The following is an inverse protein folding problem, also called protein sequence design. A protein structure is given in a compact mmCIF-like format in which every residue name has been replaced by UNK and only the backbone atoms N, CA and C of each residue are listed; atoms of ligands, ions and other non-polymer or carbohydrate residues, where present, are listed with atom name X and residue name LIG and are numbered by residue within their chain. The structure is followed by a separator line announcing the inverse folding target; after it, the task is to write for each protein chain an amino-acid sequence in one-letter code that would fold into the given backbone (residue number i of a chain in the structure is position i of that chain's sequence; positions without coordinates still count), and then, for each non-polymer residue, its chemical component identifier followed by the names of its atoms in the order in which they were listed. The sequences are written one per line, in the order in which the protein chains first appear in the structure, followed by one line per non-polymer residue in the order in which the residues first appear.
data_IF_654431414708
#
_entry.id   IF_654431414708
#
_cell.length_a   1.000
_cell.length_b   1.000
_cell.length_c   1.000
_cell.angle_alpha   90.00
_cell.angle_beta   90.00
_cell.angle_gamma   90.00
#
_symmetry.space_group_name_H-M   'P 1'
#
loop_
_entity.id
_entity.type
_entity.pdbx_description
1 polymer ?
#
# COMPACT_ATOMS: atom_id res chain seq x y z
N UNK A 1 18.20 -23.54 3.57
CA UNK A 1 18.76 -21.93 3.42
C UNK A 1 17.24 -21.18 4.19
N UNK A 2 17.89 -19.74 4.47
CA UNK A 2 17.01 -18.69 5.71
C UNK A 2 16.12 -18.49 4.36
N UNK A 3 14.88 -18.20 4.05
CA UNK A 3 14.37 -17.45 3.15
C UNK A 3 14.45 -15.78 2.98
N UNK A 4 14.82 -15.44 2.25
CA UNK A 4 15.33 -14.10 2.09
C UNK A 4 13.45 -12.80 2.78
N UNK A 5 13.92 -12.05 3.42
CA UNK A 5 12.40 -11.30 4.37
C UNK A 5 11.97 -10.76 2.77
N UNK A 6 10.74 -10.69 2.35
CA UNK A 6 10.25 -10.37 1.53
C UNK A 6 9.85 -8.98 1.78
N UNK A 7 10.06 -7.89 0.48
CA UNK A 7 9.92 -6.66 0.65
C UNK A 7 8.24 -6.01 0.85
N UNK A 8 7.41 -6.30 -0.31
CA UNK A 8 5.96 -6.25 -0.27
C UNK A 8 5.12 -7.17 0.53
N UNK A 9 3.96 -7.15 0.46
CA UNK A 9 3.23 -7.65 0.89
C UNK A 9 2.37 -8.59 -0.22
N UNK A 10 1.99 -9.96 0.71
CA UNK A 10 0.75 -10.93 -0.04
C UNK A 10 -0.39 -10.63 -0.61
N UNK A 11 -1.20 -9.91 0.24
CA UNK A 11 -2.17 -9.22 0.18
C UNK A 11 -1.99 -7.75 1.16
N UNK A 12 -2.59 -6.66 0.79
CA UNK A 12 -2.86 -5.32 1.24
C UNK A 12 -4.06 -5.13 1.86
N UNK A 13 -4.50 -4.13 3.38
CA UNK A 13 -5.55 -4.23 3.55
C UNK A 13 -6.01 -2.81 2.90
N UNK A 14 -7.45 -2.93 2.80
CA UNK A 14 -8.25 -1.99 1.32
C UNK A 14 -9.55 -1.58 2.37
N UNK A 15 -9.52 -0.28 2.41
CA UNK A 15 -10.98 -0.08 3.26
C UNK A 15 -11.92 -0.15 2.57
N UNK A 16 -12.99 -0.42 3.10
CA UNK A 16 -14.23 -1.22 3.34
C UNK A 16 -15.31 0.08 2.72
N UNK A 17 -14.23 1.39 3.16
CA UNK A 17 -16.07 2.47 2.77
C UNK A 17 -14.89 3.37 1.85
N UNK A 18 -13.63 2.40 1.23
CA UNK A 18 -13.56 2.96 -0.05
C UNK A 18 -14.72 3.42 -1.43
N UNK A 19 -15.60 2.92 -0.83
CA UNK A 19 -16.90 3.23 -2.07
C UNK A 19 -17.52 5.04 -1.63
N UNK A 20 -17.59 4.74 -0.63
CA UNK A 20 -18.15 6.26 0.11
C UNK A 20 -17.01 7.29 0.41
N UNK A 21 -15.93 7.48 0.34
CA UNK A 21 -14.94 8.39 0.36
C UNK A 21 -15.04 9.18 -1.08
N UNK A 22 -14.97 10.84 -0.27
CA UNK A 22 -14.92 11.51 -0.86
C UNK A 22 -14.00 11.73 -2.58
N UNK A 23 -12.97 11.42 -2.17
CA UNK A 23 -11.73 11.31 -2.90
C UNK A 23 -11.92 10.12 -4.25
N UNK A 24 -12.15 8.98 -3.67
CA UNK A 24 -12.84 8.23 -4.16
C UNK A 24 -13.81 7.86 -5.36
N UNK A 25 -15.52 8.41 -4.62
CA UNK A 25 -16.28 9.48 -4.84
C UNK A 25 -15.90 9.71 -6.87
N UNK A 26 -14.97 11.27 -6.42
CA UNK A 26 -14.73 11.67 -7.33
C UNK A 26 -13.87 11.29 -8.77
N UNK A 27 -12.88 9.75 -7.92
CA UNK A 27 -12.57 9.21 -9.12
C UNK A 27 -13.75 8.31 -10.49
N UNK A 28 -14.34 7.50 -9.39
CA UNK A 28 -15.46 7.45 -9.88
C UNK A 28 -16.61 8.11 -10.52
N UNK A 29 -16.90 9.38 -10.09
CA UNK A 29 -17.54 10.17 -11.12
C UNK A 29 -17.03 10.90 -12.33
N UNK A 30 -15.95 10.77 -12.36
CA UNK A 30 -14.62 11.02 -13.62
C UNK A 30 -14.35 9.83 -14.53
N UNK A 31 -14.11 8.53 -14.12
CA UNK A 31 -13.57 7.88 -14.98
C UNK A 31 -14.06 6.53 -14.86
N UNK A 32 -15.10 6.33 -13.85
CA UNK A 32 -16.35 5.28 -13.15
C UNK A 32 -15.44 3.79 -13.15
N UNK A 33 -15.77 2.68 -13.57
CA UNK A 33 -15.43 1.60 -13.30
C UNK A 33 -13.64 1.33 -13.07
N UNK A 34 -13.12 1.72 -14.40
CA UNK A 34 -12.24 2.07 -14.85
C UNK A 34 -10.76 2.76 -13.85
N UNK A 35 -11.36 3.94 -13.15
CA UNK A 35 -10.71 4.89 -12.75
C UNK A 35 -10.65 3.59 -11.46
N UNK A 36 -11.29 3.17 -10.83
CA UNK A 36 -11.38 2.02 -9.51
C UNK A 36 -10.34 1.32 -9.49
N UNK A 37 -10.50 0.43 -11.12
CA UNK A 37 -9.50 -0.82 -11.27
C UNK A 37 -8.16 -0.42 -11.33
N UNK A 38 -8.16 0.92 -11.80
CA UNK A 38 -6.70 1.89 -11.67
C UNK A 38 -5.76 1.91 -10.96
N UNK A 39 -7.01 2.33 -9.60
CA UNK A 39 -6.45 2.88 -8.42
C UNK A 39 -5.96 1.62 -7.70
N UNK A 40 -7.11 0.54 -7.60
CA UNK A 40 -6.65 -0.60 -7.01
C UNK A 40 -5.35 -1.20 -7.43
N UNK A 41 -5.09 -1.61 -8.76
CA UNK A 41 -4.16 -2.01 -9.05
C UNK A 41 -2.54 -1.18 -9.13
N UNK A 42 -3.09 0.19 -9.07
CA UNK A 42 -1.83 0.97 -8.26
C UNK A 42 -1.76 0.49 -6.83
N UNK A 43 -2.53 0.66 -5.73
CA UNK A 43 -2.50 0.75 -4.69
C UNK A 43 -1.80 -1.38 -4.56
N UNK A 44 -2.63 -1.96 -5.29
CA UNK A 44 -1.79 -3.39 -5.16
C UNK A 44 -0.50 -2.93 -5.71
N UNK A 45 0.25 -2.51 -6.60
CA UNK A 45 1.63 -2.78 -6.92
C UNK A 45 2.48 -1.46 -6.03
N UNK A 46 2.24 -1.22 -5.42
CA UNK A 46 2.89 -0.16 -4.13
C UNK A 46 3.25 -1.36 -3.17
N UNK A 47 2.13 -1.91 -2.36
CA UNK A 47 2.56 -2.61 -1.59
C UNK A 47 2.79 -3.80 -1.88
N UNK A 48 2.68 -4.57 -3.44
CA UNK A 48 3.48 -5.78 -3.78
C UNK A 48 5.18 -5.56 -3.43
N UNK A 49 5.57 -3.94 -3.45
CA UNK A 49 6.38 -4.05 -3.63
C UNK A 49 7.16 -3.37 -1.82
N UNK A 50 6.09 -2.82 -1.42
CA UNK A 50 6.45 -1.75 -0.12
C UNK A 50 5.71 -1.01 0.15
N UNK A 51 6.08 0.04 0.31
CA UNK A 51 5.45 1.11 0.48
C UNK A 51 5.55 2.21 -0.01
N UNK A 52 5.85 2.25 -1.59
CA UNK A 52 5.90 3.43 -2.88
C UNK A 52 6.42 2.49 -3.91
N UNK A 53 5.71 3.12 -5.05
CA UNK A 53 6.34 2.73 -6.22
C UNK A 53 6.75 3.85 -7.52
N UNK A 54 7.50 3.41 -7.82
CA UNK A 54 8.20 4.38 -8.77
C UNK A 54 7.57 4.10 -10.38
N UNK A 55 6.72 6.08 -10.40
CA UNK A 55 5.96 6.11 -11.52
C UNK A 55 7.04 6.19 -12.81
N UNK A 56 7.26 5.01 -13.59
CA UNK A 56 7.91 4.27 -14.87
C UNK A 56 7.05 4.69 -16.04
N UNK A 57 7.31 4.88 -17.10
CA UNK A 57 6.41 4.81 -18.36
C UNK A 57 5.86 3.16 -19.16
N UNK A 58 7.13 2.64 -18.11
CA UNK A 58 6.88 0.94 -18.52
C UNK A 58 5.65 0.13 -17.55
N UNK A 59 5.38 0.66 -16.33
CA UNK A 59 4.52 0.40 -15.60
C UNK A 59 3.07 0.67 -16.12
N UNK A 60 3.05 2.11 -16.28
CA UNK A 60 1.95 2.83 -16.67
C UNK A 60 1.28 2.07 -18.31
N UNK A 61 2.64 1.94 -19.10
CA UNK A 61 1.92 0.90 -20.17
C UNK A 61 1.29 -0.46 -20.11
N UNK A 62 1.93 -1.06 -18.87
CA UNK A 62 1.38 -2.25 -18.65
C UNK A 62 0.58 -2.06 -17.86
N UNK A 63 -0.15 -1.11 -17.07
CA UNK A 63 -1.26 -1.36 -16.45
C UNK A 63 -2.41 -0.89 -17.65
N UNK A 64 -2.11 0.32 -18.19
CA UNK A 64 -3.56 0.18 -19.18
C UNK A 64 -3.82 -1.35 -20.03
N UNK A 65 -2.71 -1.89 -20.63
CA UNK A 65 -2.94 -3.42 -20.94
C UNK A 65 -3.63 -3.90 -20.35
N UNK A 66 -3.77 -4.06 -18.97
CA UNK A 66 -4.50 -5.07 -18.24
C UNK A 66 -5.75 -4.90 -17.95
N UNK A 67 -6.19 -3.25 -18.21
CA UNK A 67 -8.00 -3.31 -18.19
C UNK A 67 -8.40 -2.48 -19.79
N UNK A 68 -9.29 -3.68 -19.71
CA UNK A 68 -9.76 -2.80 -21.12
C UNK A 68 -10.60 -2.14 -20.98
N UNK A 69 -10.20 -1.40 -22.47
CA UNK A 69 -10.61 -0.08 -22.70
C UNK A 69 -10.20 1.18 -21.89
N UNK A 70 -8.86 0.63 -21.15
CA UNK A 70 -7.96 1.82 -20.61
C UNK A 70 -6.53 2.18 -21.40
N UNK A 71 -6.92 2.98 -21.77
CA UNK A 71 -4.96 3.66 -22.14
C UNK A 71 -4.06 4.24 -21.49
N UNK A 72 -2.78 4.45 -21.93
CA UNK A 72 -1.60 5.13 -20.87
C UNK A 72 -2.37 6.77 -20.38
N UNK A 73 -3.23 7.32 -21.31
CA UNK A 73 -3.60 8.78 -21.27
C UNK A 73 -4.77 8.82 -20.18
N UNK A 74 -5.45 7.92 -20.06
CA UNK A 74 -6.58 7.81 -18.66
C UNK A 74 -5.68 7.26 -17.93
N UNK A 75 -5.05 6.27 -17.08
CA UNK A 75 -3.74 6.12 -16.07
C UNK A 75 -3.19 7.18 -15.67
N UNK A 76 -2.49 7.72 -16.60
CA UNK A 76 -2.05 9.34 -15.98
C UNK A 76 -2.98 10.10 -15.39
N UNK A 77 -4.00 10.26 -16.75
CA UNK A 77 -5.29 11.22 -15.84
C UNK A 77 -5.49 10.75 -13.81
N UNK A 78 -5.60 9.56 -13.69
CA UNK A 78 -6.10 9.31 -12.67
C UNK A 78 -5.03 9.03 -12.17
N UNK A 79 -3.94 8.86 -11.92
CA UNK A 79 -2.75 9.19 -11.29
C UNK A 79 -2.83 10.77 -10.88
N UNK A 80 -2.93 11.96 -11.66
CA UNK A 80 -3.20 13.18 -11.61
C UNK A 80 -4.13 13.50 -10.72
N UNK A 81 -5.26 12.44 -10.82
CA UNK A 81 -6.16 13.50 -9.89
C UNK A 81 -6.16 12.80 -8.32
N UNK A 82 -5.41 11.58 -8.28
CA UNK A 82 -5.32 10.94 -6.80
C UNK A 82 -4.10 12.06 -6.57
N UNK A 83 -3.05 11.92 -7.30
CA UNK A 83 -1.81 13.13 -6.53
C UNK A 83 -2.68 14.75 -6.27
N UNK A 84 -3.70 15.11 -7.12
CA UNK A 84 -4.12 16.91 -6.52
C UNK A 84 -5.34 16.60 -5.51
N UNK A 85 -5.55 15.13 -5.49
CA UNK A 85 -6.64 14.79 -4.14
C UNK A 85 -5.72 13.98 -2.81
N UNK A 86 -4.47 14.71 -3.01
CA UNK A 86 -3.65 14.06 -2.04
C UNK A 86 -3.82 12.82 -1.62
N UNK A 87 -4.46 11.84 -2.10
CA UNK A 87 -3.66 10.07 -2.44
C UNK A 87 -2.46 9.64 -2.05
N UNK A 88 -1.86 10.61 -3.13
CA UNK A 88 -0.18 10.57 -3.16
C UNK A 88 0.10 11.98 -2.45
N UNK A 89 1.67 11.60 -2.43
CA UNK A 89 2.72 13.01 -1.70
C UNK A 89 2.66 13.69 -3.10
N UNK A 90 2.64 14.96 -3.45
CA UNK A 90 2.57 15.59 -4.39
C UNK A 90 4.08 16.14 -5.17
N UNK A 91 4.85 16.74 -3.78
CA UNK A 91 5.47 16.40 -3.89
C UNK A 91 6.81 15.36 -4.55
N UNK A 92 7.04 14.15 -3.96
CA UNK A 92 7.21 13.04 -3.95
C UNK A 92 6.89 12.72 -5.68
N UNK A 93 5.68 12.62 -5.89
CA UNK A 93 5.04 12.19 -7.44
C UNK A 93 5.96 13.42 -8.11
N UNK A 94 6.29 15.21 -8.19
CA UNK A 94 6.55 15.51 -8.77
C UNK A 94 7.86 15.68 -9.30
N UNK A 95 8.81 15.35 -8.07
CA UNK A 95 10.35 15.54 -7.96
C UNK A 95 10.69 14.28 -8.17
N UNK A 96 10.82 13.09 -7.92
CA UNK A 96 10.89 11.64 -8.01
C UNK A 96 10.01 11.04 -8.50
N UNK A 97 9.04 11.48 -9.37
CA UNK A 97 8.26 10.34 -9.64
C UNK A 97 7.77 8.96 -8.97
N UNK A 98 7.47 9.23 -7.52
CA UNK A 98 7.00 8.09 -6.62
C UNK A 98 5.64 8.44 -6.35
N UNK A 99 4.72 7.15 -6.27
CA UNK A 99 3.60 7.70 -5.61
C UNK A 99 3.67 6.51 -4.02
N UNK A 100 3.55 7.34 -3.18
CA UNK A 100 3.47 6.61 -1.87
C UNK A 100 2.74 8.16 -1.33
N UNK A 101 2.30 7.80 0.13
CA UNK A 101 2.20 8.98 0.51
C UNK A 101 2.18 8.60 2.65
N UNK A 102 2.04 9.27 3.33
CA UNK A 102 1.69 8.81 4.54
C UNK A 102 0.64 8.05 5.83
N UNK A 103 0.02 7.45 5.13
CA UNK A 103 -1.18 6.68 5.16
C UNK A 103 -0.51 5.44 4.27
N UNK A 104 -0.16 5.56 3.48
CA UNK A 104 0.26 4.24 2.61
C UNK A 104 1.72 3.15 3.64
N UNK A 105 2.70 4.42 3.78
CA UNK A 105 3.50 4.05 4.64
C UNK A 105 3.57 3.38 5.85
N UNK A 106 2.89 4.19 6.64
CA UNK A 106 1.89 4.08 7.93
C UNK A 106 1.26 2.58 8.01
N UNK A 107 0.18 2.27 7.18
CA UNK A 107 -0.25 0.76 7.09
C UNK A 107 0.81 -0.30 6.29
N UNK A 108 1.36 -0.08 5.61
CA UNK A 108 2.86 -0.55 5.76
C UNK A 108 3.91 -1.40 6.45
N UNK A 109 3.86 -0.33 7.53
CA UNK A 109 4.58 -0.47 8.97
C UNK A 109 3.73 -1.42 9.59
N UNK A 110 2.55 -1.04 9.98
CA UNK A 110 1.63 -1.62 10.48
C UNK A 110 1.41 -3.59 10.09
N UNK A 111 1.48 -3.80 8.64
CA UNK A 111 1.54 -4.77 7.95
C UNK A 111 2.79 -5.43 8.45
N UNK A 112 3.84 -4.71 8.46
CA UNK A 112 5.20 -5.66 8.75
C UNK A 112 5.63 -5.82 9.92
N UNK A 113 5.61 -4.82 10.72
CA UNK A 113 5.53 -4.71 12.27
C UNK A 113 6.38 -6.16 12.84
N UNK A 114 5.70 -7.28 12.73
CA UNK A 114 6.19 -8.58 12.99
C UNK A 114 7.72 -8.72 11.88
N UNK A 115 7.79 -8.20 11.11
CA UNK A 115 9.15 -8.51 10.17
C UNK A 115 10.28 -8.22 11.27
N UNK A 116 11.30 -9.24 11.20
CA UNK A 116 12.62 -8.44 11.86
C UNK A 116 13.37 -7.73 10.03
N UNK A 117 12.99 -6.85 9.83
CA UNK A 117 13.64 -6.13 8.76
C UNK A 117 14.32 -4.70 9.10
N UNK A 118 15.18 -4.19 8.93
CA UNK A 118 15.63 -2.52 8.81
C UNK A 118 14.43 -1.84 8.41
N UNK A 119 14.22 -0.50 9.28
CA UNK A 119 13.24 0.29 8.41
C UNK A 119 13.45 1.10 7.48
N UNK A 120 12.30 1.16 6.57
CA UNK A 120 12.58 2.07 4.95
C UNK A 120 13.20 3.59 5.41
N UNK A 121 13.81 3.67 4.49
CA UNK A 121 14.31 5.19 4.86
C UNK A 121 14.51 5.69 3.48
N UNK A 122 14.06 5.25 2.19
CA UNK A 122 13.85 5.90 1.19
C UNK A 122 12.31 6.27 0.52
N UNK A 123 12.40 7.50 -0.11
CA UNK A 123 11.02 8.09 -0.12
C UNK A 123 10.26 7.89 0.94
N UNK A 124 10.42 8.03 2.52
CA UNK A 124 9.80 7.99 3.94
C UNK A 124 9.61 9.41 4.35
N UNK A 125 8.00 9.22 4.86
CA UNK A 125 6.89 10.68 4.87
C UNK A 125 6.58 10.51 6.61
N UNK A 126 6.68 9.35 6.82
CA UNK A 126 6.14 9.46 8.52
C UNK A 126 7.33 9.05 9.52
N UNK A 127 7.40 10.56 10.47
CA UNK A 127 8.43 10.29 11.67
C UNK A 127 8.01 9.45 12.59
N UNK A 128 9.16 9.01 13.06
CA UNK A 128 8.56 7.69 14.45
C UNK A 128 6.77 7.70 14.86
N UNK A 129 6.14 6.84 14.12
CA UNK A 129 5.47 6.27 15.36
C UNK A 129 5.78 5.79 16.45
N UNK A 130 5.59 6.21 17.73
CA UNK A 130 5.45 5.81 18.72
C UNK A 130 4.90 4.01 18.75
N UNK A 131 5.72 3.23 18.28
CA UNK A 131 5.00 2.44 19.05
C UNK A 131 5.03 1.63 20.56
N UNK A 132 3.31 2.06 20.74
CA UNK A 132 3.06 1.28 21.60
C UNK A 132 3.19 0.03 21.53
N UNK A 133 4.16 -0.52 22.40
CA UNK A 133 4.83 -2.10 22.75
C UNK A 133 3.42 -2.87 23.02
N UNK A 134 2.83 -3.23 22.01
CA UNK A 134 1.28 -4.20 22.06
C UNK A 134 2.25 -5.38 22.77
N UNK A 135 1.63 -5.61 24.31
CA UNK A 135 2.37 -6.85 25.14
C UNK A 135 0.88 -7.56 24.96
N UNK A 136 1.50 -8.54 23.72
CA UNK A 136 0.83 -9.51 23.56
C UNK A 136 1.09 -10.68 25.04
N UNK A 137 -0.22 -10.82 25.80
CA UNK A 137 -0.31 -11.53 27.18
C UNK A 137 -1.04 -12.64 26.49
N UNK A 138 0.35 -13.72 25.87
CA UNK A 138 -0.30 -14.71 26.14
C UNK A 138 -0.57 -15.82 27.27
N UNK A 139 -1.41 -16.16 27.89
CA UNK A 139 -1.32 -16.98 28.82
C UNK A 139 -0.98 -18.02 28.63
N UNK A 140 0.75 -18.35 28.76
CA UNK A 140 0.63 -20.08 29.05
C UNK A 140 0.22 -20.61 29.44
N UNK A 141 -0.65 -21.60 28.48
CA UNK A 141 -0.92 -22.64 28.77
C UNK A 141 -0.13 -23.70 30.22
N UNK A 142 -0.48 -23.78 31.01
CA UNK A 142 0.61 -24.12 32.29
C UNK A 142 0.25 -25.65 31.84
N UNK A 143 1.27 -26.44 31.36
CA UNK A 143 1.36 -27.57 31.21
C UNK A 143 0.60 -28.88 32.21
N UNK A 144 -0.08 -29.44 31.89
CA UNK A 144 -0.61 -30.69 32.93
C UNK A 144 0.12 -31.78 32.58
N UNK A 145 1.49 -31.64 33.65
CA UNK A 145 2.19 -32.86 33.95
C UNK A 145 0.91 -33.75 34.17
N UNK A 146 0.41 -34.71 33.70
CA UNK A 146 -0.36 -36.33 34.10
C UNK A 146 0.71 -37.29 34.01
N UNK A 147 1.54 -37.55 35.40
CA UNK A 147 1.94 -39.41 35.26
C UNK A 147 1.16 -39.59 36.24
N UNK A 148 0.08 -40.97 35.80
CA UNK A 148 0.09 -41.59 36.82
C UNK A 148 -0.84 -42.62 36.44
N UNK A 149 0.36 -44.10 36.52
CA UNK A 149 0.37 -45.59 36.67
C UNK A 149 -0.63 -46.10 35.61
#
# INVERSE_FOLDING_TARGET
MARPTKAGLDYFPFDVDFNVNEKTEAIVGEFGAKGVLTTIFIFSAIYKRGYFLEWKPLFKNSLANRIDGVNSKLVEQVVNRLVAYGTFDEELSNSAKVLTSSRIQTTYLEATKRRKAPRPTLYWLVDEIETEINVDINPQSKGNKNKLN
#
